data_IF_198320862415
#
_entry.id   IF_198320862415
#
_cell.length_a   1.000
_cell.length_b   1.000
_cell.length_c   1.000
_cell.angle_alpha   90.00
_cell.angle_beta   90.00
_cell.angle_gamma   90.00
#
_symmetry.space_group_name_H-M   'P 1'
#
loop_
_entity.id
_entity.type
_entity.pdbx_description
1 polymer ?
#
# COMPACT_ATOMS: atom_id res chain seq x y z
N UNK A 1 26.36 -4.41 -1.53
CA UNK A 1 25.70 -3.89 -2.69
C UNK A 1 25.57 -4.94 -3.43
N UNK A 2 24.33 -4.82 -3.67
CA UNK A 2 23.62 -6.35 -4.32
C UNK A 2 24.36 -6.92 -5.92
N UNK A 3 24.85 -8.17 -5.38
CA UNK A 3 25.32 -9.11 -6.67
C UNK A 3 24.83 -9.15 -8.50
N UNK A 4 25.01 -8.31 -9.31
CA UNK A 4 24.14 -8.53 -10.55
C UNK A 4 24.03 -10.13 -10.41
N UNK A 5 24.73 -11.20 -10.17
CA UNK A 5 24.06 -12.19 -10.30
C UNK A 5 22.77 -12.73 -9.68
N UNK A 6 22.26 -12.46 -8.87
CA UNK A 6 21.55 -12.84 -7.92
C UNK A 6 20.19 -12.39 -9.01
N UNK A 7 19.53 -11.98 -9.76
CA UNK A 7 18.95 -11.79 -10.74
C UNK A 7 18.42 -12.24 -12.27
N UNK A 8 17.82 -13.59 -12.13
CA UNK A 8 17.56 -14.49 -12.99
C UNK A 8 16.89 -13.27 -13.48
N UNK A 9 16.98 -13.43 -14.82
CA UNK A 9 15.99 -12.77 -15.98
C UNK A 9 14.99 -14.02 -16.95
N UNK A 10 13.82 -14.04 -16.49
CA UNK A 10 12.87 -14.93 -17.20
C UNK A 10 12.62 -14.76 -18.46
N UNK A 11 12.78 -15.74 -19.38
CA UNK A 11 12.50 -15.72 -20.97
C UNK A 11 10.83 -15.50 -20.67
N UNK A 12 10.49 -14.38 -21.66
CA UNK A 12 8.96 -14.37 -22.02
C UNK A 12 7.95 -15.44 -21.89
N UNK A 13 8.18 -16.48 -21.88
CA UNK A 13 7.55 -17.68 -22.04
C UNK A 13 7.36 -18.01 -20.83
N UNK A 14 8.36 -18.42 -20.07
CA UNK A 14 8.70 -18.65 -18.75
C UNK A 14 7.51 -17.95 -17.99
N UNK A 15 8.07 -16.58 -17.71
CA UNK A 15 7.53 -15.68 -16.94
C UNK A 15 5.74 -15.39 -17.56
N UNK A 16 5.21 -15.50 -18.41
CA UNK A 16 4.14 -16.10 -18.94
C UNK A 16 3.08 -17.54 -18.18
N UNK A 17 4.12 -18.44 -17.89
CA UNK A 17 3.52 -19.91 -17.27
C UNK A 17 3.69 -20.07 -16.25
N UNK A 18 4.52 -18.95 -15.22
CA UNK A 18 4.71 -18.37 -13.96
C UNK A 18 3.58 -17.54 -14.08
N UNK A 19 3.33 -16.74 -14.38
CA UNK A 19 2.41 -16.06 -14.10
C UNK A 19 0.66 -16.44 -14.53
N UNK A 20 0.57 -17.74 -15.20
CA UNK A 20 -0.56 -18.56 -15.20
C UNK A 20 -0.85 -19.40 -14.43
N UNK A 21 0.00 -20.14 -14.03
CA UNK A 21 0.53 -21.05 -12.37
C UNK A 21 0.09 -20.55 -11.24
N UNK A 22 1.19 -18.84 -11.23
CA UNK A 22 0.65 -17.76 -9.85
C UNK A 22 -0.74 -17.69 -9.83
N UNK A 23 -1.78 -17.10 -11.31
CA UNK A 23 -3.37 -16.89 -11.45
C UNK A 23 -3.95 -18.11 -10.72
N UNK A 24 -4.01 -19.05 -11.21
CA UNK A 24 -4.87 -20.29 -11.31
C UNK A 24 -4.31 -20.78 -10.09
N UNK A 25 -3.67 -20.70 -9.05
CA UNK A 25 -3.18 -21.26 -7.90
C UNK A 25 -3.88 -20.45 -6.89
N UNK A 26 -3.92 -18.61 -6.86
CA UNK A 26 -4.28 -17.90 -6.33
C UNK A 26 -5.85 -17.85 -6.62
N UNK A 27 -6.53 -18.03 -7.80
CA UNK A 27 -7.72 -18.15 -7.99
C UNK A 27 -8.42 -19.25 -7.22
N UNK A 28 -7.69 -20.58 -7.19
CA UNK A 28 -8.06 -21.91 -6.55
C UNK A 28 -8.02 -21.72 -5.01
N UNK A 29 -7.12 -21.15 -4.47
CA UNK A 29 -7.06 -20.48 -2.95
C UNK A 29 -8.23 -19.46 -2.51
N UNK A 30 -8.62 -18.16 -3.32
CA UNK A 30 -9.70 -17.34 -3.46
C UNK A 30 -10.92 -18.19 -3.50
N UNK A 31 -11.28 -19.39 -4.35
CA UNK A 31 -12.09 -19.53 -4.00
C UNK A 31 -12.27 -20.76 -2.66
N UNK A 32 -11.46 -21.37 -2.44
CA UNK A 32 -11.64 -21.93 -1.04
C UNK A 32 -11.84 -21.20 -0.06
N UNK A 33 -11.40 -19.69 0.20
CA UNK A 33 -11.95 -18.98 1.23
C UNK A 33 -13.24 -18.65 1.00
N UNK A 34 -13.57 -18.74 -0.42
CA UNK A 34 -15.07 -18.34 -0.38
C UNK A 34 -15.57 -19.35 0.30
N UNK A 35 -15.99 -20.48 -0.35
CA UNK A 35 -16.32 -21.72 0.01
C UNK A 35 -16.71 -21.51 1.57
N UNK A 36 -15.44 -21.34 2.11
CA UNK A 36 -15.21 -21.92 3.58
C UNK A 36 -16.09 -20.80 4.36
N UNK A 37 -16.03 -19.59 4.24
CA UNK A 37 -16.69 -18.28 4.24
C UNK A 37 -18.62 -18.84 4.00
N UNK A 38 -18.69 -19.47 3.01
CA UNK A 38 -20.20 -20.15 3.01
C UNK A 38 -20.58 -20.98 3.70
N UNK A 39 -19.55 -21.92 3.92
CA UNK A 39 -19.76 -23.17 4.72
C UNK A 39 -19.57 -23.01 6.35
N UNK A 40 -19.18 -22.04 6.50
CA UNK A 40 -18.94 -21.31 8.24
C UNK A 40 -20.47 -21.07 8.43
N UNK A 41 -20.87 -20.02 7.50
CA UNK A 41 -22.29 -19.14 8.05
C UNK A 41 -23.00 -19.91 7.99
N UNK A 42 -22.69 -21.02 6.92
CA UNK A 42 -23.94 -21.98 6.84
C UNK A 42 -24.49 -22.90 8.42
N UNK A 43 -23.34 -23.23 9.63
CA UNK A 43 -23.48 -24.13 10.08
C UNK A 43 -23.64 -22.85 11.34
N UNK A 44 -22.74 -21.76 11.41
CA UNK A 44 -23.28 -20.66 12.12
C UNK A 44 -24.98 -20.07 12.39
N UNK A 45 -25.32 -20.13 11.14
CA UNK A 45 -27.04 -20.65 11.36
C UNK A 45 -27.83 -21.47 11.85
N UNK A 46 -27.21 -22.12 11.57
CA UNK A 46 -27.67 -23.85 12.22
C UNK A 46 -28.58 -23.75 13.41
N UNK A 47 -29.38 -24.11 13.28
CA UNK A 47 -30.49 -23.90 14.77
C UNK A 47 -29.91 -25.78 15.61
N UNK A 48 -29.78 -25.30 17.09
CA UNK A 48 -29.05 -26.51 17.81
C UNK A 48 -30.30 -26.56 19.18
N UNK A 49 -30.29 -28.00 19.40
CA UNK A 49 -30.88 -28.01 20.82
C UNK A 49 -30.39 -28.13 22.38
N UNK A 50 -30.28 -27.00 22.81
CA UNK A 50 -29.27 -27.39 24.11
C UNK A 50 -30.30 -27.06 25.10
N UNK A 51 -30.19 -27.82 25.94
CA UNK A 51 -31.76 -27.39 27.30
C UNK A 51 -30.73 -26.20 28.41
N UNK A 52 -29.69 -26.31 28.16
CA UNK A 52 -29.12 -24.97 29.14
C UNK A 52 -29.66 -23.42 28.47
N UNK A 53 -28.91 -23.29 27.46
CA UNK A 53 -28.88 -22.19 26.20
C UNK A 53 -30.36 -21.86 25.73
N UNK A 54 -30.72 -23.29 25.44
CA UNK A 54 -32.39 -22.42 24.89
C UNK A 54 -33.66 -21.38 25.31
N UNK A 55 -33.47 -22.00 26.54
CA UNK A 55 -34.55 -21.31 27.40
C UNK A 55 -34.16 -19.71 28.00
N UNK A 56 -32.62 -19.44 27.95
CA UNK A 56 -32.18 -18.35 27.72
C UNK A 56 -32.06 -17.78 26.45
N UNK A 57 -31.79 -18.16 25.54
CA UNK A 57 -31.62 -17.58 24.66
C UNK A 57 -33.40 -17.67 24.08
N UNK A 58 -34.32 -18.46 24.00
CA UNK A 58 -35.93 -18.06 23.89
C UNK A 58 -36.30 -16.76 25.10
N UNK A 59 -36.06 -16.73 26.08
CA UNK A 59 -36.32 -15.30 26.62
C UNK A 59 -36.18 -14.11 26.28
N UNK A 60 -34.53 -14.31 26.19
CA UNK A 60 -33.97 -12.91 24.99
C UNK A 60 -34.78 -12.74 23.64
N UNK A 61 -35.85 -13.63 22.95
CA UNK A 61 -36.15 -13.43 21.45
C UNK A 61 -35.31 -13.76 20.72
N UNK A 62 -34.52 -14.72 21.05
CA UNK A 62 -32.81 -15.26 19.90
C UNK A 62 -33.05 -16.47 19.53
N UNK A 63 -33.03 -16.94 18.71
CA UNK A 63 -33.11 -18.30 18.22
C UNK A 63 -31.70 -19.16 18.70
N UNK A 64 -31.99 -20.12 18.95
CA UNK A 64 -30.95 -21.15 19.45
C UNK A 64 -30.07 -21.51 18.45
N UNK A 65 -29.24 -21.16 17.70
CA UNK A 65 -28.01 -20.93 16.69
C UNK A 65 -26.92 -21.57 17.12
N UNK A 66 -25.84 -22.56 16.84
CA UNK A 66 -24.44 -22.32 17.01
C UNK A 66 -23.79 -21.02 17.05
N UNK A 67 -24.05 -20.09 16.45
CA UNK A 67 -23.61 -18.46 16.65
C UNK A 67 -23.99 -17.84 17.67
N UNK A 68 -25.33 -18.07 18.72
CA UNK A 68 -25.74 -17.34 19.77
C UNK A 68 -25.67 -18.26 20.85
N UNK A 69 -25.42 -19.56 20.96
CA UNK A 69 -24.60 -20.05 21.53
C UNK A 69 -23.48 -20.16 21.68
N UNK A 70 -22.26 -19.95 20.67
CA UNK A 70 -20.86 -19.60 21.15
C UNK A 70 -20.83 -18.26 21.93
N UNK A 71 -21.29 -16.93 21.23
CA UNK A 71 -21.56 -16.16 21.85
C UNK A 71 -21.89 -16.09 23.19
N UNK A 72 -22.81 -17.10 23.40
CA UNK A 72 -22.88 -16.97 25.16
C UNK A 72 -22.35 -17.82 25.88
N UNK A 73 -21.41 -19.02 24.99
CA UNK A 73 -20.04 -19.34 25.66
C UNK A 73 -19.20 -18.48 26.15
N UNK A 74 -18.89 -17.53 24.98
CA UNK A 74 -17.88 -16.73 25.37
C UNK A 74 -17.97 -15.37 26.22
N UNK A 75 -19.53 -14.86 26.30
CA UNK A 75 -19.53 -14.34 27.55
C UNK A 75 -19.74 -14.67 29.05
N UNK A 76 -19.90 -16.18 29.17
CA UNK A 76 -20.17 -17.20 30.32
C UNK A 76 -19.14 -17.20 30.55
N UNK A 77 -17.67 -17.53 29.32
CA UNK A 77 -16.48 -17.77 30.15
C UNK A 77 -15.13 -16.24 30.83
N UNK A 78 -16.13 -14.84 29.80
CA UNK A 78 -15.46 -13.54 30.13
C UNK A 78 -16.34 -13.54 31.96
N UNK A 79 -17.23 -14.24 32.23
CA UNK A 79 -18.11 -14.15 33.23
C UNK A 79 -17.03 -14.85 34.53
N UNK A 80 -16.29 -16.03 33.99
CA UNK A 80 -15.50 -16.49 34.75
C UNK A 80 -13.71 -15.82 34.94
N UNK A 81 -13.90 -14.90 34.22
CA UNK A 81 -12.19 -14.05 34.43
C UNK A 81 -11.22 -14.44 33.43
N UNK A 82 -11.79 -14.88 32.45
CA UNK A 82 -11.13 -15.35 31.05
C UNK A 82 -11.14 -13.94 30.09
N UNK A 83 -9.93 -13.04 30.48
CA UNK A 83 -9.91 -11.65 29.84
C UNK A 83 -9.40 -11.99 28.35
N UNK A 84 -9.10 -13.01 27.62
CA UNK A 84 -9.49 -13.08 26.04
C UNK A 84 -10.75 -13.63 26.00
N UNK A 85 -11.60 -13.80 26.76
CA UNK A 85 -13.32 -13.99 26.31
C UNK A 85 -13.65 -12.11 26.36
N UNK A 86 -13.69 -11.78 27.46
CA UNK A 86 -13.80 -10.24 27.24
C UNK A 86 -13.27 -9.79 26.45
N UNK A 87 -12.19 -9.59 25.84
CA UNK A 87 -11.77 -8.75 24.90
C UNK A 87 -12.58 -8.94 23.38
N UNK A 88 -12.78 -10.62 23.27
CA UNK A 88 -13.62 -11.12 22.35
C UNK A 88 -14.67 -10.12 21.92
N UNK A 89 -16.09 -10.48 23.13
CA UNK A 89 -17.00 -9.75 23.56
C UNK A 89 -16.54 -8.26 23.39
N UNK A 90 -15.87 -7.26 23.80
CA UNK A 90 -15.88 -6.14 23.66
C UNK A 90 -15.84 -5.80 22.08
N UNK A 91 -14.35 -6.42 21.48
CA UNK A 91 -14.78 -6.15 20.24
C UNK A 91 -16.20 -6.44 19.52
N UNK A 92 -16.37 -6.96 20.00
CA UNK A 92 -17.65 -7.26 19.03
C UNK A 92 -18.98 -6.47 19.61
N UNK A 93 -18.79 -5.74 20.87
CA UNK A 93 -19.60 -5.12 21.21
C UNK A 93 -19.76 -3.70 20.64
N UNK A 94 -18.81 -2.91 19.36
CA UNK A 94 -18.07 -2.42 19.05
C UNK A 94 -17.20 -1.46 19.98
N UNK A 95 -16.54 -1.77 20.97
CA UNK A 95 -15.47 -1.54 22.11
C UNK A 95 -14.11 -2.14 21.08
N UNK A 96 -14.05 -1.23 19.80
CA UNK A 96 -12.84 -1.25 19.25
C UNK A 96 -11.45 -0.89 19.89
N UNK A 97 -10.14 -1.24 19.83
CA UNK A 97 -9.13 0.00 20.44
C UNK A 97 -8.74 0.18 19.71
N UNK A 98 -9.34 0.74 17.89
CA UNK A 98 -8.75 1.01 16.85
C UNK A 98 -10.31 2.24 17.20
N UNK A 99 -9.51 3.64 16.95
CA UNK A 99 -10.21 4.70 17.24
C UNK A 99 -10.09 5.10 15.59
N UNK A 100 -11.23 6.17 15.04
CA UNK A 100 -11.40 6.86 14.07
C UNK A 100 -10.05 7.78 13.49
N UNK A 101 -9.00 8.29 14.58
CA UNK A 101 -8.13 8.88 14.36
C UNK A 101 -6.85 7.92 14.11
N UNK A 102 -6.90 6.48 14.47
CA UNK A 102 -5.88 5.81 14.14
C UNK A 102 -6.20 5.20 12.43
N UNK A 103 -7.35 4.98 12.37
CA UNK A 103 -7.55 4.97 10.84
C UNK A 103 -7.08 6.31 9.67
N UNK A 104 -7.16 7.12 10.52
CA UNK A 104 -6.84 8.28 9.97
C UNK A 104 -5.46 8.70 9.56
N UNK A 105 -4.79 7.96 10.93
CA UNK A 105 -2.95 7.83 10.67
C UNK A 105 -2.37 6.86 9.88
N UNK A 106 -3.43 5.73 9.78
CA UNK A 106 -3.45 4.81 8.31
C UNK A 106 -3.37 5.47 7.21
N UNK A 107 -4.40 6.42 7.15
CA UNK A 107 -4.68 6.61 5.49
C UNK A 107 -3.43 7.89 5.62
N UNK A 108 -3.22 9.12 6.02
CA UNK A 108 -2.12 9.57 5.93
C UNK A 108 -0.93 8.79 5.50
N UNK A 109 -0.49 8.10 6.82
CA UNK A 109 0.74 6.88 6.31
C UNK A 109 1.03 6.73 4.83
N UNK A 110 -0.25 5.90 4.54
CA UNK A 110 -0.25 5.35 3.11
C UNK A 110 -0.44 5.99 2.33
N UNK A 111 -1.10 7.12 2.20
CA UNK A 111 -0.99 8.19 1.46
C UNK A 111 0.45 9.13 1.49
N UNK A 112 1.25 9.14 2.15
CA UNK A 112 2.32 9.73 1.94
C UNK A 112 3.36 9.38 1.83
N UNK A 113 3.24 7.54 1.88
CA UNK A 113 3.89 6.61 1.00
C UNK A 113 3.44 6.52 -0.51
N UNK A 114 2.39 6.64 -1.03
CA UNK A 114 1.94 6.53 -2.08
C UNK A 114 2.64 7.89 -2.99
N UNK A 115 2.67 9.18 -2.38
CA UNK A 115 2.93 10.60 -3.26
C UNK A 115 4.48 10.29 -3.18
N UNK A 116 5.15 9.71 -2.01
CA UNK A 116 6.98 9.33 -2.07
C UNK A 116 7.04 8.49 -3.17
N UNK A 117 6.54 7.48 -3.36
CA UNK A 117 6.98 6.22 -4.65
C UNK A 117 6.05 7.04 -6.29
N UNK A 118 5.32 8.20 -6.16
CA UNK A 118 4.41 8.69 -6.99
C UNK A 118 5.56 9.46 -7.93
N UNK A 119 6.77 10.21 -6.87
CA UNK A 119 7.58 11.22 -7.14
C UNK A 119 8.54 10.60 -7.59
N UNK A 120 9.43 9.45 -6.94
CA UNK A 120 10.28 8.89 -7.66
C UNK A 120 10.25 7.83 -8.63
N UNK A 121 8.58 7.48 -9.47
CA UNK A 121 8.62 6.65 -10.30
C UNK A 121 8.21 8.16 -11.37
N UNK A 122 8.10 8.97 -11.24
CA UNK A 122 7.44 10.09 -12.18
C UNK A 122 6.29 9.97 -12.68
N UNK A 123 5.58 9.17 -12.09
CA UNK A 123 3.91 8.95 -12.71
C UNK A 123 3.30 9.76 -11.65
N UNK A 124 3.08 11.52 -12.08
CA UNK A 124 2.50 12.56 -11.49
C UNK A 124 1.12 12.93 -12.03
N UNK A 125 0.01 12.96 -12.39
CA UNK A 125 -0.69 13.26 -12.90
C UNK A 125 -1.11 14.68 -12.40
N UNK A 126 -0.08 15.42 -12.44
CA UNK A 126 0.19 17.47 -11.53
C UNK A 126 1.36 17.58 -12.81
N UNK A 127 1.76 16.41 -13.42
CA UNK A 127 2.98 17.36 -14.01
C UNK A 127 2.87 18.33 -15.28
N UNK A 128 1.64 18.53 -15.99
CA UNK A 128 1.34 19.75 -17.00
C UNK A 128 0.83 21.05 -15.64
N UNK A 129 0.65 21.03 -14.73
CA UNK A 129 0.58 22.06 -13.60
C UNK A 129 2.03 22.50 -13.35
N UNK A 130 2.66 21.64 -12.80
CA UNK A 130 4.10 21.87 -12.19
C UNK A 130 4.74 22.68 -13.46
N UNK A 131 4.98 22.21 -14.86
CA UNK A 131 5.22 22.37 -16.17
C UNK A 131 4.83 23.73 -16.31
N UNK A 132 3.85 23.63 -16.34
CA UNK A 132 3.14 25.41 -16.77
C UNK A 132 3.80 26.33 -15.33
N UNK A 133 3.35 26.28 -14.36
CA UNK A 133 4.06 27.03 -13.34
C UNK A 133 5.81 27.62 -13.45
N UNK A 134 6.28 26.46 -13.49
CA UNK A 134 7.70 26.62 -14.32
C UNK A 134 8.07 27.10 -15.19
N UNK A 135 7.49 27.38 -16.50
CA UNK A 135 7.72 28.26 -17.63
C UNK A 135 6.91 29.56 -17.65
N UNK A 136 5.77 29.47 -16.90
CA UNK A 136 5.30 30.88 -16.47
C UNK A 136 6.18 32.14 -15.59
N UNK A 137 6.92 30.94 -14.50
CA UNK A 137 8.08 31.71 -13.26
C UNK A 137 9.35 32.34 -14.17
N UNK A 138 9.67 31.23 -14.95
CA UNK A 138 11.12 31.41 -15.94
C UNK A 138 10.80 32.59 -17.07
N UNK A 139 9.58 32.67 -17.80
CA UNK A 139 9.49 33.48 -19.11
C UNK A 139 9.91 34.09 -19.36
N UNK A 140 10.89 33.44 -20.16
CA UNK A 140 12.14 34.03 -20.44
C UNK A 140 12.22 35.08 -22.40
N UNK A 141 13.01 36.50 -21.83
CA UNK A 141 12.97 36.85 -22.50
C UNK A 141 13.14 36.84 -24.45
N UNK A 142 12.32 37.45 -25.11
CA UNK A 142 12.32 37.27 -26.46
C UNK A 142 14.34 36.86 -26.74
N UNK A 143 14.43 37.86 -26.73
CA UNK A 143 16.13 38.10 -26.40
C UNK A 143 17.07 36.50 -26.01
N UNK A 144 16.95 36.30 -24.62
CA UNK A 144 17.35 35.29 -24.18
C UNK A 144 17.37 33.99 -24.94
N UNK A 145 15.79 33.61 -25.84
CA UNK A 145 15.61 32.61 -26.35
C UNK A 145 16.39 33.16 -27.78
N UNK A 146 16.49 33.94 -28.63
CA UNK A 146 17.77 34.37 -29.87
C UNK A 146 18.81 33.76 -29.61
N UNK A 147 19.58 34.48 -27.93
CA UNK A 147 20.64 34.22 -28.18
C UNK A 147 20.81 32.17 -27.89
N UNK A 148 19.78 31.30 -27.12
CA UNK A 148 20.36 30.18 -27.43
C UNK A 148 19.72 29.11 -28.48
N UNK A 149 19.38 29.84 -29.32
CA UNK A 149 19.24 29.21 -30.92
C UNK A 149 19.74 29.99 -32.22
N UNK A 150 20.28 31.09 -32.03
CA UNK A 150 21.24 32.16 -32.94
C UNK A 150 22.84 32.00 -32.73
N UNK A 151 23.12 31.23 -32.16
CA UNK A 151 24.72 30.97 -32.15
C UNK A 151 24.68 30.62 -33.60
N UNK A 152 24.83 31.26 -34.31
CA UNK A 152 25.28 31.49 -36.23
C UNK A 152 27.06 30.89 -36.01
N UNK A 153 27.53 30.03 -36.62
CA UNK A 153 29.01 29.30 -36.38
C UNK A 153 29.99 30.31 -36.47
N UNK A 154 30.87 30.38 -35.57
CA UNK A 154 31.92 30.42 -35.84
C UNK A 154 32.84 31.41 -34.98
N UNK A 155 34.15 31.06 -33.95
CA UNK A 155 35.31 32.03 -33.71
C UNK A 155 36.25 30.99 -33.46
N UNK A 156 37.05 30.55 -34.11
CA UNK A 156 38.12 30.07 -33.88
C UNK A 156 39.12 30.56 -32.81
N UNK A 157 39.32 29.56 -31.82
CA UNK A 157 40.22 29.65 -30.79
C UNK A 157 41.94 29.75 -31.21
N UNK A 158 42.70 30.33 -31.68
CA UNK A 158 43.97 30.43 -32.02
C UNK A 158 44.50 31.68 -31.17
N UNK A 159 45.52 31.19 -30.52
CA UNK A 159 47.04 31.28 -29.88
C UNK A 159 46.85 32.32 -29.20
N UNK A 160 46.94 32.77 -27.95
CA UNK A 160 48.42 33.44 -27.66
C UNK A 160 49.50 32.64 -26.49
N UNK A 161 50.53 32.32 -27.02
CA UNK A 161 51.51 32.20 -26.39
C UNK A 161 52.90 33.32 -26.00
N UNK A 162 53.45 33.50 -25.48
CA UNK A 162 54.99 33.67 -24.63
C UNK A 162 54.09 34.69 -23.47
N UNK A 163 54.74 35.19 -22.30
CA UNK A 163 56.04 34.87 -21.97
C UNK A 163 56.55 34.55 -20.62
N UNK A 164 57.38 33.81 -20.76
CA UNK A 164 58.38 33.55 -19.16
C UNK A 164 59.55 33.80 -19.79
N UNK A 165 59.99 35.19 -18.57
CA UNK A 165 61.06 35.16 -18.08
C UNK A 165 60.93 36.50 -16.91
N UNK A 166 61.54 36.64 -15.90
CA UNK A 166 62.66 35.73 -15.43
C UNK A 166 63.25 36.75 -13.21
N UNK A 167 63.93 35.89 -12.88
CA UNK A 167 64.50 36.22 -11.66
C UNK A 167 64.10 35.19 -9.99
N UNK A 168 65.10 34.57 -9.77
CA UNK A 168 66.49 34.80 -9.54
C UNK A 168 66.85 33.49 -9.00
N UNK A 169 68.24 33.49 -9.08
CA UNK A 169 69.01 31.80 -8.07
C UNK A 169 70.32 32.50 -7.49
N UNK A 170 70.37 31.36 -6.36
CA UNK A 170 71.83 31.69 -5.12
C UNK A 170 70.85 32.54 -4.49
#
# INVERSE_FOLDING_TARGET
MANEKNLIRLSPSEAREYGRRGGKASGKARRRKADFRKTLNMLLTAEIDNEDWKPVLESLGVECTLESALLMAQIKEAMNGNTKAAYFVAQYAGQSDQTAADDEEQKIRTDRAKRARDQEVGIDDNQDENIKNFLDAVRPTQDELDKLFNEEDGQEDSDNAEETEEAGEI
#
